data_IF_538760140725
#
_entry.id   IF_538760140725
#
_cell.length_a   1.000
_cell.length_b   1.000
_cell.length_c   1.000
_cell.angle_alpha   90.00
_cell.angle_beta   90.00
_cell.angle_gamma   90.00
#
_symmetry.space_group_name_H-M   'P 1'
#
loop_
_entity.id
_entity.type
_entity.pdbx_description
1 polymer ?
#
# COMPACT_ATOMS: atom_id res chain seq x y z
N UNK A 1 27.09 -40.61 -47.10
CA UNK A 1 26.14 -40.34 -46.55
C UNK A 1 25.50 -41.02 -44.94
N UNK A 2 25.57 -41.73 -44.77
CA UNK A 2 25.57 -42.21 -43.10
C UNK A 2 26.00 -40.92 -42.23
N UNK A 3 27.73 -40.96 -42.44
CA UNK A 3 28.13 -39.72 -40.98
C UNK A 3 26.97 -38.38 -41.40
N UNK A 4 26.48 -37.88 -42.24
CA UNK A 4 25.97 -36.61 -42.50
C UNK A 4 24.55 -37.11 -41.63
N UNK A 5 23.79 -38.00 -42.34
CA UNK A 5 22.41 -37.66 -41.69
C UNK A 5 22.72 -38.07 -39.69
N UNK A 6 23.79 -38.93 -39.31
CA UNK A 6 24.18 -38.96 -37.72
C UNK A 6 24.62 -37.03 -37.66
N UNK A 7 25.37 -36.50 -37.89
CA UNK A 7 25.76 -35.24 -37.47
C UNK A 7 24.27 -34.45 -37.50
N UNK A 8 23.46 -34.22 -38.98
CA UNK A 8 22.08 -33.48 -38.34
C UNK A 8 21.35 -33.87 -37.33
N UNK A 9 21.13 -35.84 -37.26
CA UNK A 9 20.14 -35.83 -36.15
C UNK A 9 20.92 -35.65 -34.90
N UNK A 10 22.44 -35.62 -34.49
CA UNK A 10 23.32 -35.04 -33.51
C UNK A 10 22.94 -33.41 -32.91
N UNK A 11 23.06 -32.53 -34.27
CA UNK A 11 22.95 -31.21 -34.45
C UNK A 11 21.39 -31.02 -33.45
N UNK A 12 20.18 -31.91 -34.12
CA UNK A 12 18.90 -31.12 -33.53
C UNK A 12 18.73 -31.82 -32.02
N UNK A 13 19.51 -32.58 -31.91
CA UNK A 13 19.29 -32.90 -30.45
C UNK A 13 19.85 -32.06 -29.57
N UNK A 14 21.24 -31.84 -29.71
CA UNK A 14 21.62 -30.44 -29.02
C UNK A 14 21.11 -29.21 -29.15
N UNK A 15 20.60 -28.41 -30.12
CA UNK A 15 19.59 -27.95 -30.33
C UNK A 15 18.08 -27.64 -29.61
N UNK A 16 17.56 -28.81 -29.80
CA UNK A 16 15.98 -28.77 -28.68
C UNK A 16 16.78 -29.12 -27.43
N UNK A 17 17.65 -29.33 -27.09
CA UNK A 17 18.12 -29.30 -25.65
C UNK A 17 18.36 -27.50 -24.85
N UNK A 18 19.50 -27.23 -26.12
CA UNK A 18 19.73 -25.89 -25.45
C UNK A 18 18.58 -24.95 -25.62
N UNK A 19 17.31 -24.87 -27.00
CA UNK A 19 16.07 -24.98 -26.88
C UNK A 19 15.46 -24.67 -25.55
N UNK A 20 15.42 -25.87 -24.99
CA UNK A 20 14.66 -26.04 -23.43
C UNK A 20 15.20 -25.68 -22.48
N UNK A 21 16.57 -25.68 -22.31
CA UNK A 21 17.60 -24.40 -21.29
C UNK A 21 17.21 -23.50 -21.55
N UNK A 22 17.34 -22.75 -22.65
CA UNK A 22 16.95 -21.10 -22.74
C UNK A 22 15.38 -20.93 -22.37
N UNK A 23 14.28 -21.43 -22.88
CA UNK A 23 12.98 -21.54 -22.40
C UNK A 23 13.48 -21.84 -20.64
N UNK A 24 13.65 -22.49 -19.89
CA UNK A 24 13.52 -22.86 -18.15
C UNK A 24 14.33 -21.48 -18.35
N UNK A 25 15.33 -20.93 -18.44
CA UNK A 25 16.46 -19.53 -17.90
C UNK A 25 14.65 -18.69 -18.05
N UNK A 26 14.43 -17.93 -19.09
CA UNK A 26 13.29 -17.69 -19.48
C UNK A 26 12.41 -17.05 -18.44
N UNK A 27 11.72 -18.36 -18.36
CA UNK A 27 10.62 -18.89 -17.25
C UNK A 27 10.99 -18.66 -15.56
N UNK A 28 12.36 -19.10 -15.43
CA UNK A 28 12.56 -19.02 -14.22
C UNK A 28 13.19 -17.34 -13.63
N UNK A 29 13.41 -16.45 -15.06
CA UNK A 29 13.32 -15.28 -14.60
C UNK A 29 12.21 -14.19 -14.35
N UNK A 30 11.46 -14.81 -15.42
CA UNK A 30 10.19 -14.32 -15.72
C UNK A 30 9.35 -14.64 -14.31
N UNK A 31 9.79 -15.69 -13.75
CA UNK A 31 8.48 -16.13 -12.44
C UNK A 31 9.35 -14.90 -11.78
N UNK A 32 10.97 -14.77 -11.18
CA UNK A 32 11.43 -14.18 -10.13
C UNK A 32 10.60 -12.30 -10.23
N UNK A 33 10.48 -12.32 -11.60
CA UNK A 33 10.32 -10.67 -11.90
C UNK A 33 8.70 -10.92 -11.57
N UNK A 34 8.39 -11.40 -11.60
CA UNK A 34 6.65 -11.59 -11.34
C UNK A 34 6.45 -11.90 -9.55
N UNK A 35 7.49 -12.07 -9.13
CA UNK A 35 7.37 -12.31 -7.64
C UNK A 35 8.20 -11.12 -6.75
N UNK A 36 9.18 -10.51 -7.85
CA UNK A 36 9.40 -9.53 -7.32
C UNK A 36 8.49 -7.87 -7.29
N UNK A 37 7.75 -8.19 -8.78
CA UNK A 37 6.69 -6.69 -8.57
C UNK A 37 5.03 -7.51 -7.36
N UNK A 38 4.87 -8.55 -7.25
CA UNK A 38 4.04 -9.22 -6.47
C UNK A 38 4.40 -8.78 -5.51
N UNK A 39 5.56 -8.24 -4.73
CA UNK A 39 6.15 -8.14 -3.36
C UNK A 39 6.42 -6.68 -3.25
N UNK A 40 6.20 -6.31 -4.18
CA UNK A 40 6.48 -4.38 -4.54
C UNK A 40 4.92 -4.20 -4.23
N UNK A 41 3.80 -4.29 -4.79
CA UNK A 41 2.33 -3.97 -4.73
C UNK A 41 1.72 -4.63 -3.33
N UNK A 42 2.08 -5.51 -2.74
CA UNK A 42 2.17 -5.48 -1.60
C UNK A 42 2.32 -4.55 -0.25
N UNK A 43 3.75 -4.31 -0.87
CA UNK A 43 4.31 -3.24 0.46
C UNK A 43 3.76 -2.02 0.32
N UNK A 44 2.87 -1.81 -1.24
CA UNK A 44 2.60 -0.03 -1.60
C UNK A 44 1.41 -0.29 -0.91
N UNK A 45 1.01 -1.02 -1.33
CA UNK A 45 -0.89 -0.74 -0.51
C UNK A 45 -1.03 -1.13 1.05
N UNK A 46 0.25 -2.08 1.93
CA UNK A 46 0.32 -1.87 3.27
C UNK A 46 0.60 -0.52 3.73
N UNK A 47 1.59 0.26 2.73
CA UNK A 47 1.91 1.17 3.04
C UNK A 47 0.79 2.22 3.03
N UNK A 48 0.00 2.46 1.72
CA UNK A 48 -0.90 3.12 1.61
C UNK A 48 -2.11 2.61 2.87
N UNK A 49 -2.59 1.65 3.30
CA UNK A 49 -3.09 1.55 4.67
C UNK A 49 -2.84 2.12 5.42
N UNK A 50 -1.28 1.97 6.00
CA UNK A 50 -0.45 2.69 6.88
C UNK A 50 -1.42 4.02 7.17
N UNK A 51 -0.60 4.90 5.77
CA UNK A 51 -0.69 6.18 5.88
C UNK A 51 -2.44 6.78 5.95
N UNK A 52 -3.09 5.96 5.22
CA UNK A 52 -4.77 6.31 5.49
C UNK A 52 -5.26 6.21 7.07
N UNK A 53 -4.48 5.06 7.74
CA UNK A 53 -4.58 4.69 9.21
C UNK A 53 -4.20 6.05 10.16
N UNK A 54 -2.86 6.78 9.64
CA UNK A 54 -2.27 7.41 10.08
C UNK A 54 -2.75 9.20 10.42
N UNK A 55 -3.78 9.55 8.93
CA UNK A 55 -4.59 10.32 8.72
C UNK A 55 -6.07 10.46 9.44
N UNK A 56 -6.40 9.16 9.63
CA UNK A 56 -8.01 8.29 10.47
C UNK A 56 -7.24 9.21 11.85
N UNK A 57 -6.52 8.57 12.32
CA UNK A 57 -5.90 8.76 13.58
C UNK A 57 -5.52 10.47 13.94
N UNK A 58 -4.79 10.97 12.92
CA UNK A 58 -4.01 12.44 13.31
C UNK A 58 -5.41 13.56 13.15
N UNK A 59 -6.80 12.92 12.34
CA UNK A 59 -8.03 13.74 12.52
C UNK A 59 -8.82 13.73 13.77
N UNK A 60 -8.56 12.36 14.06
CA UNK A 60 -9.41 11.91 15.22
C UNK A 60 -8.78 13.00 16.42
N UNK A 61 -7.13 13.30 16.40
CA UNK A 61 -6.54 13.29 17.42
C UNK A 61 -6.45 14.95 17.85
N UNK A 62 -7.06 15.74 16.18
CA UNK A 62 -7.23 17.07 15.87
C UNK A 62 -8.37 17.51 16.59
N UNK A 63 -9.65 16.91 16.62
CA UNK A 63 -10.42 16.76 16.92
C UNK A 63 -11.03 16.92 18.28
N UNK A 64 -10.65 15.74 19.19
CA UNK A 64 -10.04 15.19 20.44
C UNK A 64 -9.10 16.54 21.15
N UNK A 65 -8.06 17.23 20.57
CA UNK A 65 -7.39 18.09 21.02
C UNK A 65 -8.31 19.45 21.02
N UNK A 66 -8.97 19.82 20.43
CA UNK A 66 -9.79 21.03 19.95
C UNK A 66 -10.76 21.30 20.62
N UNK A 67 -11.60 19.56 21.02
CA UNK A 67 -12.52 19.70 22.58
C UNK A 67 -12.47 20.47 23.98
N UNK A 68 -10.80 19.38 24.32
CA UNK A 68 -10.49 19.74 24.99
C UNK A 68 -9.88 21.31 25.25
N UNK A 69 -9.32 21.49 24.86
CA UNK A 69 -9.02 22.94 24.48
C UNK A 69 -10.45 24.31 24.64
N UNK A 70 -11.05 23.78 23.99
CA UNK A 70 -12.39 24.55 24.55
C UNK A 70 -13.67 24.20 25.55
N UNK A 71 -13.21 23.02 25.96
CA UNK A 71 -13.63 22.70 27.35
C UNK A 71 -12.87 23.19 28.47
N UNK A 72 -11.41 23.42 28.32
CA UNK A 72 -10.83 23.82 29.58
C UNK A 72 -11.17 25.59 29.37
N UNK A 73 -10.48 26.24 28.16
CA UNK A 73 -11.12 27.61 28.40
C UNK A 73 -12.31 28.12 28.84
N UNK A 74 -13.47 27.15 28.48
CA UNK A 74 -14.37 27.44 29.39
C UNK A 74 -14.80 27.20 30.80
N UNK A 75 -14.55 26.18 31.08
CA UNK A 75 -13.74 25.81 32.89
C UNK A 75 -13.09 26.80 33.59
N UNK A 76 -12.12 27.75 32.98
CA UNK A 76 -11.10 28.63 33.19
C UNK A 76 -12.42 29.54 33.41
N UNK A 77 -12.42 30.13 32.49
CA UNK A 77 -13.04 31.46 32.21
C UNK A 77 -14.62 31.36 31.65
N UNK A 78 -15.90 30.81 32.39
CA UNK A 78 -17.08 30.89 31.75
C UNK A 78 -17.62 31.92 31.83
N UNK A 79 -17.62 32.38 30.37
CA UNK A 79 -18.05 33.64 29.82
C UNK A 79 -19.14 32.92 28.51
N UNK A 80 -20.17 34.10 28.08
CA UNK A 80 -20.87 34.04 26.70
C UNK A 80 -19.69 33.10 25.15
N UNK A 81 -18.64 33.88 25.32
CA UNK A 81 -17.74 33.68 24.21
C UNK A 81 -17.16 32.55 23.94
N UNK A 82 -17.05 31.80 25.51
CA UNK A 82 -16.16 30.18 25.44
C UNK A 82 -17.31 29.70 25.18
N UNK A 83 -18.38 29.75 26.21
CA UNK A 83 -19.66 28.99 25.74
C UNK A 83 -20.26 28.77 24.48
N UNK A 84 -20.48 30.07 23.73
CA UNK A 84 -20.46 29.64 22.32
C UNK A 84 -19.86 28.97 21.22
N UNK A 85 -18.58 29.41 21.94
CA UNK A 85 -17.38 28.04 20.81
C UNK A 85 -17.56 27.13 20.76
N UNK A 86 -17.67 26.09 22.38
CA UNK A 86 -18.22 24.99 22.49
C UNK A 86 -19.21 24.59 22.04
N UNK A 87 -20.76 25.22 22.15
CA UNK A 87 -21.62 24.49 21.28
C UNK A 87 -21.60 24.91 20.21
N UNK A 88 -21.06 25.67 19.47
CA UNK A 88 -20.66 25.56 18.02
C UNK A 88 -19.96 24.29 17.65
N UNK A 89 -19.09 23.90 18.82
CA UNK A 89 -18.17 22.59 18.36
C UNK A 89 -18.60 21.34 18.12
N UNK A 90 -19.72 21.56 19.45
CA UNK A 90 -20.68 20.42 19.67
C UNK A 90 -21.70 20.07 18.77
N UNK A 91 -21.92 21.35 17.89
CA UNK A 91 -23.01 21.30 17.02
C UNK A 91 -22.28 20.65 15.58
N UNK A 92 -21.02 21.32 15.15
CA UNK A 92 -20.45 20.69 14.33
C UNK A 92 -20.52 19.27 14.32
N UNK A 93 -19.49 18.73 16.04
CA UNK A 93 -19.38 17.07 15.96
C UNK A 93 -20.78 16.07 15.29
N UNK A 94 -21.94 17.25 15.70
CA UNK A 94 -22.93 16.22 15.74
C UNK A 94 -23.62 16.13 14.12
N UNK A 95 -23.35 17.17 13.11
CA UNK A 95 -23.68 17.00 11.72
C UNK A 95 -23.02 16.48 10.92
N UNK A 96 -21.21 16.20 11.58
CA UNK A 96 -20.03 16.11 10.46
C UNK A 96 -19.78 15.01 11.55
N UNK A 97 -19.90 14.63 12.43
CA UNK A 97 -19.00 13.23 13.37
C UNK A 97 -18.79 11.97 12.90
N UNK A 98 -19.13 11.47 12.07
CA UNK A 98 -18.95 10.54 11.09
C UNK A 98 -18.36 10.52 10.12
#
# INVERSE_FOLDING_TARGET
>A
MAALVVALVAFGVEWDRRNRETARQEAETARADNERIERRQREIQRDRAADEERERAARRARIQNRGAILQIRYQIEPNEANGQALRNFLAFLQEYGE
#
